data_IF_369795179743
#
_entry.id   IF_369795179743
#
_cell.length_a   1.000
_cell.length_b   1.000
_cell.length_c   1.000
_cell.angle_alpha   90.00
_cell.angle_beta   90.00
_cell.angle_gamma   90.00
#
_symmetry.space_group_name_H-M   'P 1'
#
loop_
_entity.id
_entity.type
_entity.pdbx_description
1 polymer ?
#
# COMPACT_ATOMS: atom_id res chain seq x y z
N UNK A 1 -34.67 35.10 40.43
CA UNK A 1 -36.34 33.77 41.22
C UNK A 1 -35.97 33.18 39.61
N UNK A 2 -35.81 32.03 39.38
CA UNK A 2 -35.01 31.30 39.40
C UNK A 2 -35.42 30.34 37.74
N UNK A 3 -34.44 30.48 37.13
CA UNK A 3 -33.74 29.55 35.96
C UNK A 3 -34.34 28.06 35.79
N UNK A 4 -34.77 28.00 34.75
CA UNK A 4 -35.41 26.33 34.42
C UNK A 4 -34.29 25.52 33.45
N UNK A 5 -34.02 24.80 34.23
CA UNK A 5 -32.97 23.31 33.92
C UNK A 5 -33.90 22.41 33.41
N UNK A 6 -33.40 22.67 31.63
CA UNK A 6 -33.76 21.76 31.08
C UNK A 6 -32.46 20.22 30.91
N UNK A 7 -33.34 19.25 31.47
CA UNK A 7 -33.00 17.52 31.56
C UNK A 7 -32.14 17.47 30.39
N UNK A 8 -31.01 16.84 30.21
CA UNK A 8 -30.48 16.01 29.84
C UNK A 8 -30.66 15.12 29.24
N UNK A 9 -31.25 14.05 28.10
CA UNK A 9 -31.53 12.61 28.34
C UNK A 9 -30.39 11.46 28.64
N UNK A 10 -30.60 10.77 29.27
CA UNK A 10 -29.76 9.65 29.76
C UNK A 10 -29.15 8.38 28.89
N UNK A 11 -28.09 7.93 28.90
CA UNK A 11 -27.54 7.04 27.88
C UNK A 11 -28.26 5.87 27.89
N UNK A 12 -28.62 5.07 26.62
CA UNK A 12 -28.64 3.59 26.45
C UNK A 12 -28.15 2.50 27.21
N UNK A 13 -28.80 2.08 27.84
CA UNK A 13 -27.81 0.48 28.50
C UNK A 13 -27.28 -0.35 27.27
N UNK A 14 -26.75 -1.61 27.63
CA UNK A 14 -26.36 -2.78 26.57
C UNK A 14 -27.20 -3.39 25.91
N UNK A 15 -27.77 -3.56 24.86
CA UNK A 15 -28.19 -4.49 23.65
C UNK A 15 -28.13 -6.07 23.76
N UNK A 16 -28.13 -6.60 24.79
CA UNK A 16 -28.35 -7.85 24.75
C UNK A 16 -28.88 -8.71 23.42
N UNK A 17 -27.75 -9.22 23.09
CA UNK A 17 -27.98 -10.84 22.17
C UNK A 17 -29.57 -11.24 22.47
N UNK A 18 -30.20 -11.51 21.74
CA UNK A 18 -31.91 -12.38 21.72
C UNK A 18 -31.96 -12.71 20.22
N UNK A 19 -32.41 -14.29 20.24
CA UNK A 19 -32.51 -15.43 19.00
C UNK A 19 -31.75 -16.00 18.23
N UNK A 20 -31.95 -17.06 18.60
CA UNK A 20 -32.55 -18.00 18.41
C UNK A 20 -32.81 -18.96 19.18
N UNK A 21 -34.47 -19.39 19.41
CA UNK A 21 -34.82 -20.47 20.38
C UNK A 21 -36.06 -21.03 19.07
N UNK A 22 -36.12 -22.72 19.21
CA UNK A 22 -36.94 -23.77 18.53
C UNK A 22 -36.51 -24.46 17.85
N UNK A 23 -36.88 -25.64 17.47
CA UNK A 23 -37.95 -26.32 18.64
C UNK A 23 -37.83 -28.13 18.34
N UNK A 24 -38.13 -28.35 18.83
CA UNK A 24 -38.91 -29.81 18.82
C UNK A 24 -38.31 -30.59 19.31
N UNK A 25 -38.74 -31.75 20.20
CA UNK A 25 -38.82 -33.38 20.65
C UNK A 25 -39.76 -33.67 20.57
N UNK A 26 -40.20 -34.98 20.94
CA UNK A 26 -38.82 -36.26 21.60
C UNK A 26 -39.10 -37.88 20.77
N UNK A 27 -38.58 -38.35 20.98
CA UNK A 27 -38.40 -39.52 21.05
C UNK A 27 -37.53 -40.45 22.46
N UNK A 28 -38.07 -41.38 23.61
CA UNK A 28 -37.76 -42.30 24.46
C UNK A 28 -36.40 -42.55 24.70
N UNK A 29 -35.89 -42.62 25.94
CA UNK A 29 -35.45 -43.89 26.32
C UNK A 29 -34.04 -43.48 26.86
N UNK A 30 -33.77 -43.97 28.71
CA UNK A 30 -32.67 -43.98 29.59
C UNK A 30 -32.01 -43.41 30.68
N UNK A 31 -33.19 -43.30 31.31
CA UNK A 31 -32.60 -43.59 33.01
C UNK A 31 -32.24 -42.71 33.65
N UNK A 32 -32.26 -41.67 34.24
CA UNK A 32 -31.43 -41.00 35.88
C UNK A 32 -30.86 -42.68 36.58
N UNK A 33 -29.70 -41.06 37.39
CA UNK A 33 -29.44 -41.61 38.56
C UNK A 33 -28.55 -41.09 39.43
N UNK A 34 -28.44 -39.69 39.78
CA UNK A 34 -28.04 -39.11 40.76
C UNK A 34 -27.90 -39.68 41.99
N UNK A 35 -26.96 -39.79 42.98
CA UNK A 35 -26.89 -38.75 44.06
C UNK A 35 -25.25 -38.89 44.69
N UNK A 36 -24.90 -37.58 45.23
CA UNK A 36 -25.02 -36.36 46.14
C UNK A 36 -24.05 -35.91 46.95
N UNK A 37 -23.73 -35.20 47.06
CA UNK A 37 -22.93 -34.25 47.86
C UNK A 37 -23.08 -34.32 49.82
N UNK A 38 -21.57 -34.08 50.35
CA UNK A 38 -21.96 -33.53 51.53
C UNK A 38 -20.13 -32.74 51.46
N UNK A 39 -20.43 -31.68 51.49
CA UNK A 39 -20.67 -30.33 53.17
C UNK A 39 -19.45 -30.59 54.05
N UNK A 40 -18.78 -29.48 54.15
CA UNK A 40 -18.65 -28.78 55.40
C UNK A 40 -17.04 -29.25 55.82
N UNK A 41 -15.98 -28.01 55.69
CA UNK A 41 -14.92 -27.87 56.24
C UNK A 41 -14.43 -27.96 57.73
N UNK A 42 -13.58 -27.16 58.27
CA UNK A 42 -11.97 -27.15 58.21
C UNK A 42 -11.22 -27.99 59.09
N UNK A 43 -10.14 -27.46 58.69
CA UNK A 43 -8.41 -27.45 59.39
C UNK A 43 -7.48 -28.88 59.93
N UNK A 44 -6.61 -28.63 59.59
CA UNK A 44 -4.94 -28.78 59.32
C UNK A 44 -4.15 -28.95 58.70
N UNK A 45 -3.25 -28.06 58.48
CA UNK A 45 -1.84 -28.21 57.33
C UNK A 45 -0.99 -29.26 58.53
N UNK A 46 0.53 -29.38 57.78
CA UNK A 46 1.15 -28.52 56.80
C UNK A 46 1.91 -29.48 56.27
N UNK A 47 2.46 -29.56 55.04
CA UNK A 47 4.23 -29.85 54.65
C UNK A 47 4.07 -29.60 53.23
N UNK A 48 5.59 -29.07 53.24
CA UNK A 48 6.46 -28.00 52.04
C UNK A 48 6.88 -29.42 51.08
N UNK A 49 6.50 -28.87 49.82
CA UNK A 49 7.15 -29.39 48.47
C UNK A 49 8.17 -28.32 47.81
N UNK A 50 9.10 -27.81 48.20
CA UNK A 50 10.32 -26.71 47.69
C UNK A 50 10.89 -27.98 46.12
N UNK A 51 10.61 -27.61 45.12
CA UNK A 51 11.17 -27.81 43.86
C UNK A 51 12.09 -26.95 43.20
N UNK A 52 13.31 -27.36 43.69
CA UNK A 52 14.75 -26.51 43.11
C UNK A 52 14.80 -27.17 41.69
N UNK A 53 15.21 -26.12 40.70
CA UNK A 53 15.58 -26.41 39.20
C UNK A 53 17.00 -26.61 39.05
N UNK A 54 16.79 -27.84 38.30
CA UNK A 54 18.19 -28.18 37.52
C UNK A 54 19.14 -27.34 36.77
N UNK A 55 20.70 -27.60 36.97
CA UNK A 55 21.55 -26.41 36.42
C UNK A 55 21.71 -27.60 35.18
N UNK A 56 22.20 -26.23 33.88
CA UNK A 56 22.71 -26.77 32.77
C UNK A 56 24.44 -26.84 32.83
N UNK A 57 24.73 -27.90 32.34
CA UNK A 57 26.58 -27.82 32.38
C UNK A 57 26.74 -27.35 31.01
N UNK A 58 27.95 -26.43 31.16
CA UNK A 58 28.29 -25.86 30.07
C UNK A 58 28.98 -26.89 29.32
N UNK A 59 29.21 -26.94 27.66
CA UNK A 59 30.10 -27.74 26.89
C UNK A 59 31.22 -26.57 26.45
N UNK A 60 32.49 -26.28 26.65
CA UNK A 60 33.46 -25.73 26.79
C UNK A 60 34.12 -25.99 24.76
N UNK A 61 34.52 -25.42 23.90
CA UNK A 61 35.17 -25.08 22.90
C UNK A 61 36.31 -24.20 22.91
N UNK A 62 37.44 -24.39 22.22
CA UNK A 62 38.48 -23.33 22.28
C UNK A 62 38.80 -22.43 21.26
N UNK A 63 38.45 -21.31 20.92
CA UNK A 63 39.10 -20.68 19.69
C UNK A 63 40.44 -20.51 20.01
N UNK A 64 40.99 -20.05 18.46
CA UNK A 64 42.18 -20.42 18.03
C UNK A 64 42.47 -18.29 18.04
N UNK A 65 43.39 -17.79 18.81
CA UNK A 65 43.53 -16.55 18.79
C UNK A 65 44.78 -16.39 17.92
N UNK A 66 44.78 -14.95 17.42
CA UNK A 66 46.11 -14.51 17.26
C UNK A 66 46.20 -13.55 15.97
N UNK A 67 46.50 -12.33 15.90
CA UNK A 67 47.19 -10.88 15.26
C UNK A 67 47.21 -10.79 14.32
N UNK A 68 47.28 -9.82 13.25
CA UNK A 68 47.95 -8.27 13.15
C UNK A 68 48.80 -8.72 12.33
N UNK A 69 49.24 -7.88 11.16
CA UNK A 69 49.86 -7.61 10.77
C UNK A 69 49.53 -6.69 9.88
N UNK A 70 49.83 -4.98 10.23
CA UNK A 70 49.41 -3.77 9.84
C UNK A 70 51.03 -3.67 8.82
N UNK A 71 51.47 -2.99 7.61
CA UNK A 71 52.35 -2.25 6.72
C UNK A 71 51.91 -2.35 5.32
N UNK A 72 51.47 -1.16 4.51
CA UNK A 72 51.84 -0.46 4.82
C UNK A 72 52.71 -0.43 3.47
N UNK A 73 52.11 0.25 2.27
CA UNK A 73 52.97 1.22 1.06
C UNK A 73 51.27 1.81 -0.10
N UNK A 74 52.05 3.08 0.19
CA UNK A 74 50.90 4.47 -0.81
C UNK A 74 51.89 3.81 -2.24
N UNK A 75 50.89 4.27 -2.91
CA UNK A 75 51.55 5.03 -3.89
C UNK A 75 50.63 4.82 -5.12
N UNK A 76 50.01 6.60 -5.34
CA UNK A 76 49.43 6.76 -6.54
C UNK A 76 49.94 6.42 -7.78
N UNK A 77 49.56 6.38 -8.57
CA UNK A 77 49.69 7.79 -9.60
C UNK A 77 48.05 7.99 -10.36
N UNK A 78 47.98 8.95 -10.92
CA UNK A 78 46.63 9.46 -11.46
C UNK A 78 46.85 8.50 -13.07
N UNK A 79 45.80 9.11 -13.96
CA UNK A 79 45.76 8.37 -14.97
C UNK A 79 45.80 8.40 -16.34
N UNK A 80 46.08 7.12 -16.91
CA UNK A 80 46.02 7.39 -18.77
C UNK A 80 44.92 7.56 -19.38
N UNK A 81 44.35 8.10 -19.87
CA UNK A 81 43.35 8.29 -20.69
C UNK A 81 43.91 7.42 -22.21
N UNK A 82 42.64 6.36 -22.70
CA UNK A 82 42.80 6.22 -24.12
C UNK A 82 41.54 6.48 -24.68
N UNK A 83 41.79 7.33 -25.98
CA UNK A 83 40.63 7.73 -26.65
C UNK A 83 39.51 6.96 -27.37
N UNK A 84 38.37 7.32 -27.52
CA UNK A 84 37.38 7.06 -28.25
C UNK A 84 37.66 5.94 -29.43
N UNK A 85 37.11 4.88 -29.47
CA UNK A 85 37.07 4.09 -30.99
C UNK A 85 35.64 3.80 -30.89
N UNK A 86 34.93 4.49 -32.14
CA UNK A 86 33.99 4.04 -32.47
C UNK A 86 33.46 2.52 -33.31
N UNK A 87 32.74 2.16 -33.16
CA UNK A 87 32.68 0.65 -33.73
C UNK A 87 31.93 1.23 -35.33
N UNK A 88 33.32 1.00 -36.52
CA UNK A 88 31.80 0.87 -37.99
C UNK A 88 31.08 -0.12 -38.11
N UNK A 89 29.93 0.16 -39.01
CA UNK A 89 29.26 -0.39 -39.13
C UNK A 89 29.92 -0.78 -40.85
N UNK A 90 29.47 -2.22 -40.81
CA UNK A 90 29.48 -3.61 -41.87
C UNK A 90 28.34 -3.73 -42.27
N UNK A 91 28.48 -3.86 -42.99
CA UNK A 91 26.96 -4.72 -43.49
C UNK A 91 26.57 -5.93 -43.88
N UNK A 92 25.57 -6.52 -43.11
CA UNK A 92 25.60 -8.03 -43.06
C UNK A 92 25.03 -8.40 -44.56
N UNK A 93 25.64 -9.23 -45.42
CA UNK A 93 24.45 -9.52 -46.77
C UNK A 93 23.99 -11.13 -46.49
N UNK A 94 22.83 -10.34 -47.21
CA UNK A 94 21.19 -11.48 -47.21
C UNK A 94 22.25 -12.49 -47.70
N UNK A 95 22.06 -13.69 -46.93
CA UNK A 95 21.81 -15.06 -48.26
C UNK A 95 20.40 -16.39 -47.52
N UNK A 96 20.21 -17.04 -48.59
CA UNK A 96 18.53 -16.98 -49.05
C UNK A 96 17.80 -18.35 -47.99
N UNK A 97 16.34 -17.78 -47.91
CA UNK A 97 15.32 -18.35 -47.69
C UNK A 97 15.58 -20.36 -47.20
N UNK A 98 15.22 -20.28 -46.11
CA UNK A 98 14.54 -21.75 -45.58
C UNK A 98 13.00 -21.32 -45.07
N UNK A 99 12.35 -21.25 -45.85
CA UNK A 99 11.03 -22.01 -45.66
C UNK A 99 10.09 -23.01 -44.78
N UNK A 100 10.24 -22.52 -43.18
CA UNK A 100 9.74 -23.73 -42.59
C UNK A 100 7.93 -23.86 -43.32
N UNK A 101 7.76 -25.24 -43.66
CA UNK A 101 6.13 -25.23 -43.48
C UNK A 101 5.60 -25.78 -42.54
N UNK A 102 4.88 -25.45 -41.81
CA UNK A 102 4.05 -26.43 -40.82
C UNK A 102 2.87 -26.91 -42.04
N UNK A 103 2.65 -28.29 -41.21
CA UNK A 103 1.80 -28.81 -42.32
C UNK A 103 0.43 -28.56 -41.63
N UNK A 104 -0.48 -28.63 -42.83
CA UNK A 104 -1.80 -28.58 -42.83
C UNK A 104 -2.79 -29.66 -42.54
N UNK A 105 -3.07 -29.23 -40.96
CA UNK A 105 -4.07 -30.10 -40.45
C UNK A 105 -5.56 -30.19 -41.29
N UNK A 106 -5.93 -31.49 -41.54
CA UNK A 106 -7.01 -32.26 -42.15
C UNK A 106 -8.37 -32.05 -41.63
N UNK A 107 -9.60 -31.42 -42.13
CA UNK A 107 -10.45 -30.99 -41.53
C UNK A 107 -11.17 -32.44 -41.42
N UNK A 108 -12.19 -32.60 -40.27
CA UNK A 108 -13.33 -34.18 -40.58
C UNK A 108 -14.75 -32.89 -40.38
N UNK A 109 -15.06 -33.64 -40.79
CA UNK A 109 -16.75 -32.96 -40.69
C UNK A 109 -17.35 -33.16 -39.70
N UNK A 110 -18.06 -32.16 -38.54
CA UNK A 110 -18.93 -32.52 -37.45
C UNK A 110 -20.10 -32.85 -38.09
N UNK A 111 -20.79 -33.47 -37.58
CA UNK A 111 -22.24 -34.01 -37.43
C UNK A 111 -22.95 -32.93 -37.09
N UNK A 112 -24.20 -32.91 -37.73
CA UNK A 112 -25.58 -31.77 -37.52
C UNK A 112 -26.12 -32.15 -36.11
N UNK A 113 -26.20 -30.98 -34.94
CA UNK A 113 -27.09 -30.89 -34.07
C UNK A 113 -27.48 -29.86 -33.52
N UNK A 114 -29.00 -30.17 -33.29
CA UNK A 114 -30.75 -29.05 -33.55
C UNK A 114 -30.15 -27.71 -32.49
N UNK A 115 -31.20 -26.85 -33.01
CA UNK A 115 -31.08 -25.43 -32.67
C UNK A 115 -31.71 -24.97 -31.43
N UNK A 116 -30.23 -24.11 -30.72
CA UNK A 116 -30.84 -23.65 -29.45
C UNK A 116 -31.82 -21.89 -29.49
N UNK A 117 -32.49 -21.92 -28.43
CA UNK A 117 -33.07 -20.40 -28.82
C UNK A 117 -32.13 -18.98 -28.96
N UNK A 118 -32.94 -18.43 -29.94
CA UNK A 118 -32.12 -17.08 -30.12
C UNK A 118 -32.63 -16.36 -28.69
N UNK A 119 -31.62 -15.61 -28.57
CA UNK A 119 -31.50 -14.53 -27.22
C UNK A 119 -31.71 -13.13 -28.01
N UNK A 120 -32.70 -12.10 -27.34
CA UNK A 120 -33.07 -11.19 -28.68
C UNK A 120 -31.98 -10.25 -28.60
N UNK A 121 -31.27 -9.66 -29.65
CA UNK A 121 -30.69 -8.91 -30.09
C UNK A 121 -30.55 -7.63 -29.63
N UNK A 122 -29.77 -7.00 -28.13
CA UNK A 122 -30.00 -5.46 -28.12
C UNK A 122 -29.46 -5.06 -29.69
N UNK A 123 -30.30 -3.96 -29.71
CA UNK A 123 -29.48 -2.92 -30.77
C UNK A 123 -28.48 -2.38 -30.50
N UNK A 124 -27.62 -2.40 -31.82
CA UNK A 124 -26.64 -1.42 -31.82
C UNK A 124 -27.26 -0.53 -32.42
N UNK A 125 -26.55 0.66 -31.69
CA UNK A 125 -27.61 2.55 -31.60
C UNK A 125 -27.39 3.23 -30.42
N UNK A 126 -26.16 3.76 -30.65
CA UNK A 126 -26.26 5.34 -30.03
C UNK A 126 -24.81 5.42 -30.07
N UNK A 127 -24.06 6.13 -30.89
CA UNK A 127 -22.35 7.24 -30.82
C UNK A 127 -22.06 7.85 -29.87
N UNK A 128 -21.58 7.48 -28.95
CA UNK A 128 -21.04 8.05 -27.71
C UNK A 128 -21.25 9.58 -28.09
N UNK A 129 -21.94 10.57 -27.71
CA UNK A 129 -21.86 11.86 -28.05
C UNK A 129 -20.29 12.81 -27.28
N UNK A 130 -20.04 12.70 -28.31
CA UNK A 130 -18.38 13.95 -28.74
C UNK A 130 -18.38 14.63 -27.22
N UNK A 131 -17.33 14.45 -26.14
CA UNK A 131 -17.64 15.16 -24.73
C UNK A 131 -17.80 16.99 -25.54
N UNK A 132 -18.63 17.30 -25.32
CA UNK A 132 -19.31 18.73 -25.87
C UNK A 132 -18.81 19.07 -23.83
N UNK A 133 -17.81 19.63 -23.52
CA UNK A 133 -17.43 20.13 -21.89
C UNK A 133 -18.98 20.61 -21.31
N UNK A 134 -19.02 20.11 -20.14
CA UNK A 134 -20.25 20.52 -19.36
C UNK A 134 -20.36 22.06 -19.13
N UNK A 135 -21.50 22.90 -19.12
CA UNK A 135 -21.48 24.22 -19.21
C UNK A 135 -20.73 25.00 -18.47
N UNK A 136 -20.37 24.59 -17.29
CA UNK A 136 -19.45 24.79 -16.25
C UNK A 136 -17.96 25.00 -16.02
N UNK A 137 -17.27 24.46 -16.85
CA UNK A 137 -16.07 24.29 -16.94
C UNK A 137 -15.55 25.60 -17.32
N UNK A 138 -16.14 26.85 -17.99
CA UNK A 138 -15.82 28.22 -18.33
C UNK A 138 -15.44 29.13 -17.13
N UNK A 139 -15.98 28.74 -16.21
CA UNK A 139 -16.16 30.04 -14.95
C UNK A 139 -15.01 29.82 -13.70
N UNK A 140 -13.59 29.38 -14.14
CA UNK A 140 -12.79 28.79 -13.45
C UNK A 140 -11.55 29.64 -13.99
N UNK A 141 -11.25 30.01 -14.78
CA UNK A 141 -10.20 30.54 -14.85
C UNK A 141 -10.13 32.24 -14.79
N UNK A 142 -9.39 33.09 -14.05
CA UNK A 142 -9.07 33.97 -13.98
C UNK A 142 -9.09 34.23 -15.50
N UNK A 143 -10.02 35.51 -15.67
CA UNK A 143 -9.35 36.34 -16.93
C UNK A 143 -8.36 36.57 -17.60
N UNK A 144 -7.42 35.45 -18.56
CA UNK A 144 -6.00 35.56 -18.41
C UNK A 144 -5.00 34.90 -18.68
N UNK A 145 -5.18 33.86 -17.98
CA UNK A 145 -4.11 32.60 -17.46
C UNK A 145 -4.48 31.33 -18.46
N UNK A 146 -3.40 31.27 -19.05
CA UNK A 146 -3.72 29.91 -20.42
C UNK A 146 -3.59 28.38 -18.90
N UNK A 147 -4.51 27.73 -18.96
CA UNK A 147 -4.61 26.45 -18.19
C UNK A 147 -3.72 25.83 -18.44
N UNK A 148 -3.52 25.55 -16.86
CA UNK A 148 -1.29 24.31 -16.55
C UNK A 148 -2.13 23.73 -17.28
N UNK A 149 -0.70 23.17 -18.21
CA UNK A 149 -1.07 21.64 -19.11
C UNK A 149 -0.19 20.48 -17.90
N UNK A 150 -0.39 19.24 -18.53
CA UNK A 150 0.54 18.06 -17.98
C UNK A 150 1.77 18.33 -17.86
N UNK A 151 2.53 18.79 -18.05
CA UNK A 151 3.94 19.07 -18.33
C UNK A 151 4.16 19.83 -16.80
N UNK A 152 3.26 20.97 -16.94
CA UNK A 152 3.60 21.89 -15.78
C UNK A 152 3.12 21.44 -14.17
N UNK A 153 1.69 20.24 -14.65
CA UNK A 153 1.79 19.61 -12.96
C UNK A 153 2.80 18.90 -13.26
N UNK A 154 3.39 18.05 -13.75
CA UNK A 154 4.53 17.23 -13.45
C UNK A 154 5.58 17.93 -12.92
N UNK A 155 5.53 19.10 -13.23
CA UNK A 155 6.99 19.75 -12.71
C UNK A 155 6.51 20.11 -11.21
N UNK A 156 5.52 20.75 -10.93
CA UNK A 156 4.33 21.01 -9.72
C UNK A 156 4.43 19.87 -8.50
N UNK A 157 4.52 18.74 -9.10
CA UNK A 157 4.43 17.23 -8.95
C UNK A 157 5.31 16.87 -7.68
N UNK A 158 6.72 16.63 -9.48
CA UNK A 158 8.06 16.79 -9.08
C UNK A 158 8.74 17.31 -7.85
N UNK A 159 8.34 18.86 -7.98
CA UNK A 159 8.70 19.43 -6.81
C UNK A 159 8.40 19.18 -4.96
N UNK A 160 7.16 18.18 -5.32
CA UNK A 160 6.46 17.79 -3.99
C UNK A 160 6.91 16.45 -4.03
N UNK A 161 7.20 15.68 -5.31
CA UNK A 161 7.91 14.23 -4.74
C UNK A 161 8.53 14.23 -5.87
N UNK A 162 10.12 14.30 -5.46
CA UNK A 162 10.79 14.42 -7.06
C UNK A 162 11.15 12.61 -7.60
N UNK A 163 11.07 12.61 -8.79
CA UNK A 163 11.05 11.65 -9.30
C UNK A 163 12.58 11.23 -9.25
N UNK A 164 13.67 11.52 -8.87
CA UNK A 164 14.98 10.79 -9.01
C UNK A 164 14.87 10.13 -7.76
N UNK A 165 13.93 10.36 -6.50
CA UNK A 165 13.51 9.34 -5.41
C UNK A 165 12.79 7.73 -5.81
N UNK A 166 12.09 8.19 -6.86
CA UNK A 166 11.56 6.58 -7.34
C UNK A 166 13.00 5.54 -6.65
N UNK A 167 12.87 4.52 -6.52
CA UNK A 167 13.50 3.21 -6.55
C UNK A 167 14.04 2.66 -7.87
N UNK A 168 15.07 2.28 -8.28
CA UNK A 168 15.57 2.02 -9.93
C UNK A 168 15.03 0.86 -10.59
N UNK A 169 14.01 0.20 -9.58
CA UNK A 169 12.97 -0.52 -10.33
C UNK A 169 11.62 -0.20 -10.48
N UNK A 170 11.04 0.89 -9.92
CA UNK A 170 10.18 1.78 -10.16
C UNK A 170 9.49 2.17 -11.31
N UNK A 171 8.58 2.95 -11.76
CA UNK A 171 8.02 3.29 -12.66
C UNK A 171 6.77 4.43 -12.35
N UNK A 172 7.39 5.92 -12.50
CA UNK A 172 6.48 6.76 -11.81
C UNK A 172 6.77 8.16 -13.71
N UNK A 173 5.48 9.32 -12.93
CA UNK A 173 5.42 10.11 -14.02
C UNK A 173 4.56 9.70 -15.08
N UNK A 174 4.52 10.32 -16.04
CA UNK A 174 3.48 10.03 -16.95
C UNK A 174 2.86 8.79 -17.64
N UNK A 175 2.19 8.29 -17.10
CA UNK A 175 1.88 6.62 -17.79
C UNK A 175 0.97 6.94 -19.12
N UNK A 176 -0.10 7.14 -18.97
CA UNK A 176 -1.12 7.97 -20.04
C UNK A 176 -1.34 9.58 -20.41
N UNK A 177 -1.39 9.63 -21.88
CA UNK A 177 -1.85 11.27 -22.10
C UNK A 177 -0.66 11.87 -23.19
N UNK A 178 -0.62 12.98 -23.02
CA UNK A 178 0.59 14.17 -23.49
C UNK A 178 0.49 15.09 -22.73
N UNK A 179 1.76 15.80 -22.42
CA UNK A 179 2.43 16.96 -21.90
C UNK A 179 1.95 18.27 -22.05
N UNK A 180 1.31 18.67 -23.06
CA UNK A 180 0.77 19.64 -23.88
C UNK A 180 -0.99 19.52 -23.66
N UNK A 181 -1.43 18.58 -22.64
CA UNK A 181 -2.87 18.59 -22.31
C UNK A 181 -3.07 19.09 -21.27
N UNK A 182 -4.56 20.36 -21.54
CA UNK A 182 -4.87 21.29 -20.32
C UNK A 182 -5.19 20.43 -19.20
N UNK A 183 -5.08 20.87 -18.08
CA UNK A 183 -5.81 20.33 -17.06
C UNK A 183 -6.65 21.26 -15.73
N UNK A 184 -7.73 21.38 -16.05
CA UNK A 184 -8.41 21.93 -14.81
C UNK A 184 -9.11 21.18 -14.11
N UNK A 185 -9.33 19.80 -13.85
CA UNK A 185 -9.42 18.68 -12.88
C UNK A 185 -8.77 17.59 -12.66
N UNK A 186 -8.39 17.38 -11.44
CA UNK A 186 -7.27 16.38 -11.32
C UNK A 186 -7.80 15.36 -10.19
N UNK A 187 -8.49 13.91 -10.40
CA UNK A 187 -8.67 12.92 -9.25
C UNK A 187 -7.35 12.34 -8.60
N UNK A 188 -7.17 12.55 -7.25
CA UNK A 188 -6.16 11.47 -7.10
C UNK A 188 -6.38 10.13 -6.21
N UNK A 189 -5.97 9.18 -6.33
CA UNK A 189 -6.33 7.29 -5.97
C UNK A 189 -5.11 7.01 -5.92
N UNK A 190 -5.47 5.67 -4.90
CA UNK A 190 -4.51 4.72 -4.70
C UNK A 190 -4.48 3.98 -6.20
N UNK A 191 -5.23 3.24 -6.23
CA UNK A 191 -4.95 2.31 -7.47
C UNK A 191 -5.75 3.13 -8.58
N UNK A 192 -5.48 2.83 -9.79
CA UNK A 192 -6.42 2.77 -11.06
C UNK A 192 -7.51 1.58 -11.20
N UNK A 193 -8.79 2.16 -10.99
CA UNK A 193 -9.51 1.02 -11.10
C UNK A 193 -10.45 1.68 -12.03
N UNK A 194 -11.85 0.48 -12.82
CA UNK A 194 -12.70 1.10 -13.26
C UNK A 194 -13.72 2.18 -13.09
N UNK A 195 -14.25 1.57 -11.44
CA UNK A 195 -14.90 2.69 -10.81
C UNK A 195 -14.05 3.90 -10.70
N UNK A 196 -12.83 4.16 -10.54
CA UNK A 196 -12.57 5.99 -10.81
C UNK A 196 -12.10 6.10 -12.38
N UNK A 197 -11.86 5.61 -12.92
CA UNK A 197 -12.21 5.70 -13.87
C UNK A 197 -13.77 6.43 -14.95
N UNK A 198 -14.64 5.75 -14.04
CA UNK A 198 -16.08 6.00 -14.19
C UNK A 198 -16.24 7.37 -13.41
N UNK A 199 -15.70 7.83 -12.13
CA UNK A 199 -15.65 9.05 -11.44
C UNK A 199 -15.23 9.87 -12.03
N UNK A 200 -13.65 9.77 -12.82
CA UNK A 200 -13.00 10.52 -13.42
C UNK A 200 -13.99 11.05 -14.60
N UNK A 201 -14.36 10.31 -15.71
CA UNK A 201 -15.45 10.54 -16.61
C UNK A 201 -17.09 11.25 -16.25
N UNK A 202 -17.58 10.84 -14.96
CA UNK A 202 -18.66 11.15 -14.31
C UNK A 202 -18.61 12.85 -14.39
N UNK A 203 -17.08 13.62 -13.83
CA UNK A 203 -17.12 14.47 -13.09
C UNK A 203 -16.26 15.37 -14.17
N UNK A 204 -15.79 14.72 -15.18
CA UNK A 204 -14.97 15.53 -16.58
C UNK A 204 -13.28 16.06 -16.09
N UNK A 205 -13.03 14.94 -15.48
CA UNK A 205 -11.81 14.99 -14.97
C UNK A 205 -10.57 14.88 -15.87
N UNK A 206 -9.54 15.25 -16.37
CA UNK A 206 -8.59 16.05 -17.29
C UNK A 206 -7.30 14.43 -16.38
N UNK A 207 -6.96 14.67 -15.37
CA UNK A 207 -6.04 13.67 -15.10
C UNK A 207 -6.06 12.64 -13.57
N UNK A 208 -5.97 11.39 -13.96
CA UNK A 208 -6.16 11.14 -12.52
C UNK A 208 -4.66 10.55 -11.98
N UNK A 209 -4.47 11.27 -10.94
CA UNK A 209 -3.17 10.61 -10.43
C UNK A 209 -3.11 9.65 -9.60
N UNK A 210 -2.51 8.26 -9.83
CA UNK A 210 -2.30 6.75 -9.19
C UNK A 210 -0.74 6.78 -8.42
N UNK A 211 -1.36 6.63 -6.88
CA UNK A 211 0.01 5.94 -6.18
C UNK A 211 0.49 5.09 -7.06
N UNK A 212 0.00 3.82 -7.04
CA UNK A 212 -0.26 2.57 -7.69
C UNK A 212 0.18 2.37 -9.24
N UNK A 213 1.57 2.53 -9.89
CA UNK A 213 1.44 2.63 -11.26
C UNK A 213 0.84 1.22 -12.01
N UNK A 214 -0.43 1.54 -13.09
CA UNK A 214 -0.83 0.61 -13.52
C UNK A 214 -0.08 0.04 -14.76
N UNK A 215 1.00 0.77 -15.38
CA UNK A 215 1.92 0.24 -15.95
C UNK A 215 3.45 -0.34 -14.82
N UNK A 216 3.20 -1.36 -14.12
CA UNK A 216 4.22 -2.16 -13.02
C UNK A 216 5.22 -2.66 -13.93
N UNK A 217 5.35 -4.03 -14.34
CA UNK A 217 5.62 -4.70 -15.55
C UNK A 217 5.58 -3.97 -16.52
N UNK A 218 6.41 -3.78 -17.41
CA UNK A 218 6.99 -3.67 -18.81
C UNK A 218 5.73 -4.10 -19.65
N UNK A 219 4.38 -3.39 -20.30
CA UNK A 219 3.58 -3.91 -20.77
C UNK A 219 4.31 -4.20 -22.27
N UNK A 220 3.95 -5.57 -23.10
CA UNK A 220 3.77 -5.85 -24.42
C UNK A 220 2.92 -5.60 -25.36
N UNK A 221 2.19 -5.27 -24.87
CA UNK A 221 0.63 -5.14 -25.43
C UNK A 221 -0.33 -4.35 -24.26
N UNK A 222 -1.06 -3.23 -24.84
CA UNK A 222 -2.23 -2.56 -24.50
C UNK A 222 -3.44 -2.56 -25.26
N UNK A 223 -4.15 -4.22 -24.64
CA UNK A 223 -5.50 -4.89 -24.98
C UNK A 223 -6.32 -4.85 -24.09
N UNK A 224 -7.59 -5.27 -23.86
CA UNK A 224 -8.36 -5.55 -22.98
C UNK A 224 -8.39 -6.71 -22.23
N UNK A 225 -7.08 -7.92 -23.07
CA UNK A 225 -7.04 -9.35 -23.10
C UNK A 225 -6.30 -9.03 -21.22
N UNK A 226 -6.11 -7.98 -20.80
CA UNK A 226 -5.75 -7.85 -18.83
C UNK A 226 -5.84 -6.92 -18.54
N UNK A 227 -6.48 -7.21 -16.66
CA UNK A 227 -6.78 -5.91 -16.39
C UNK A 227 -6.03 -4.37 -16.79
N UNK A 228 -4.76 -4.71 -16.07
CA UNK A 228 -3.94 -3.08 -16.33
C UNK A 228 -4.39 -2.88 -17.51
N UNK A 229 -3.83 -3.75 -18.78
CA UNK A 229 -3.95 -3.19 -19.97
C UNK A 229 -5.22 -2.48 -20.61
N UNK A 230 -6.38 -3.36 -20.16
CA UNK A 230 -7.78 -2.81 -20.14
C UNK A 230 -7.95 -1.47 -19.75
N UNK A 231 -6.97 -1.07 -18.44
CA UNK A 231 -7.69 -0.08 -17.83
C UNK A 231 -6.45 1.31 -18.51
N UNK A 232 -5.44 1.26 -18.77
CA UNK A 232 -4.60 1.92 -19.53
C UNK A 232 -4.83 2.20 -21.15
N UNK A 233 -5.90 1.15 -21.93
CA UNK A 233 -6.20 1.52 -23.10
C UNK A 233 -7.68 2.47 -22.93
N UNK A 234 -8.62 2.31 -21.66
CA UNK A 234 -10.00 3.05 -21.68
C UNK A 234 -9.31 4.35 -21.05
N UNK A 235 -8.44 4.66 -20.70
CA UNK A 235 -7.75 6.04 -20.23
C UNK A 235 -7.46 6.49 -21.26
N UNK A 236 -6.85 5.86 -22.56
CA UNK A 236 -6.13 6.79 -23.28
C UNK A 236 -7.69 6.92 -24.56
N UNK A 237 -8.31 6.09 -24.44
CA UNK A 237 -9.85 5.88 -25.40
C UNK A 237 -10.69 7.38 -24.72
N UNK A 238 -10.63 7.18 -23.73
CA UNK A 238 -11.51 8.39 -23.19
C UNK A 238 -10.98 9.81 -22.46
N UNK A 239 -9.40 9.59 -23.66
CA UNK A 239 -8.64 11.36 -22.97
C UNK A 239 -8.70 11.46 -21.77
N UNK A 240 -8.52 10.52 -20.52
CA UNK A 240 -7.79 11.06 -19.40
C UNK A 240 -6.36 10.74 -18.62
N UNK A 241 -5.47 11.85 -18.97
CA UNK A 241 -4.27 11.00 -18.29
C UNK A 241 -4.03 10.68 -16.91
N UNK A 242 -2.67 9.89 -17.40
CA UNK A 242 -3.27 8.79 -15.93
C UNK A 242 -1.08 9.30 -15.98
N UNK A 243 -1.47 9.74 -14.16
CA UNK A 243 0.29 9.74 -14.05
C UNK A 243 0.29 8.87 -12.36
N UNK A 244 1.78 8.58 -12.49
CA UNK A 244 1.97 7.17 -10.93
C UNK A 244 2.86 8.38 -9.98
N UNK A 245 2.47 8.56 -8.84
CA UNK A 245 3.44 8.66 -7.48
C UNK A 245 3.64 7.92 -6.91
N UNK A 246 4.73 7.36 -6.84
CA UNK A 246 4.71 5.54 -5.82
C UNK A 246 5.72 5.59 -4.93
N UNK A 247 7.01 5.17 -4.91
CA UNK A 247 8.17 5.30 -3.88
C UNK A 247 8.44 6.66 -4.20
N UNK A 248 8.74 7.35 -5.30
CA UNK A 248 9.35 9.05 -4.65
C UNK A 248 8.20 9.73 -4.10
N UNK A 249 7.10 9.33 -3.92
CA UNK A 249 5.78 9.83 -2.42
C UNK A 249 5.98 9.42 -1.34
N UNK A 250 6.39 7.82 -1.10
CA UNK A 250 6.95 7.36 -0.15
C UNK A 250 8.14 7.68 0.25
N UNK A 251 9.32 8.57 -0.55
CA UNK A 251 10.39 8.62 0.14
C UNK A 251 10.34 10.41 0.05
N UNK A 252 9.56 10.94 -0.17
CA UNK A 252 9.55 12.72 -0.66
C UNK A 252 9.43 13.21 1.09
N UNK A 253 9.87 14.49 1.59
CA UNK A 253 9.38 15.10 2.53
C UNK A 253 8.12 15.54 2.95
N UNK A 254 7.31 15.44 3.86
CA UNK A 254 5.83 15.30 3.81
C UNK A 254 5.16 14.38 2.97
N UNK A 255 5.43 13.26 2.65
CA UNK A 255 5.35 12.07 1.95
C UNK A 255 4.18 11.16 2.67
N UNK A 256 4.35 9.66 2.31
CA UNK A 256 3.03 9.34 2.50
C UNK A 256 3.83 8.36 4.16
N UNK A 257 5.10 7.84 4.02
CA UNK A 257 5.84 7.35 5.65
C UNK A 257 5.63 8.55 6.56
N UNK A 258 5.61 9.98 6.35
CA UNK A 258 5.14 11.13 7.03
C UNK A 258 3.94 11.44 7.73
N UNK A 259 2.73 11.25 6.82
CA UNK A 259 1.68 11.16 7.46
C UNK A 259 1.55 10.15 8.17
N UNK A 260 1.94 8.62 8.05
CA UNK A 260 1.75 7.87 8.60
C UNK A 260 2.49 7.93 10.17
N UNK A 261 3.82 8.90 10.24
CA UNK A 261 4.20 8.74 11.74
C UNK A 261 3.38 9.79 12.37
N UNK A 262 3.20 10.65 11.82
CA UNK A 262 1.94 11.39 12.41
C UNK A 262 0.84 10.68 13.09
N UNK A 263 0.42 10.28 12.52
CA UNK A 263 -0.86 9.03 12.60
C UNK A 263 -0.56 8.32 13.93
N UNK A 264 0.44 7.38 13.90
CA UNK A 264 1.21 6.87 14.75
C UNK A 264 1.41 7.96 15.99
N UNK A 265 1.50 9.15 16.34
CA UNK A 265 1.88 9.60 17.14
C UNK A 265 3.62 9.81 17.49
N UNK A 266 4.46 9.18 16.69
CA UNK A 266 5.96 9.20 16.18
C UNK A 266 6.56 11.07 15.97
N UNK A 267 7.37 11.44 16.81
CA UNK A 267 7.67 12.70 16.74
C UNK A 267 9.35 12.70 16.62
N UNK A 268 9.93 13.69 15.99
CA UNK A 268 11.30 13.83 16.03
C UNK A 268 11.96 12.59 14.71
N UNK A 269 11.06 12.64 13.64
CA UNK A 269 11.16 11.54 12.57
C UNK A 269 12.41 12.24 12.02
N UNK A 270 13.22 11.21 11.07
CA UNK A 270 14.35 11.41 10.39
C UNK A 270 13.88 10.07 9.17
N UNK A 271 14.29 10.27 8.00
CA UNK A 271 14.01 8.54 7.04
C UNK A 271 14.89 7.75 7.95
N UNK A 272 14.05 6.66 7.22
CA UNK A 272 14.65 5.02 7.62
C UNK A 272 15.60 5.04 6.70
N UNK A 273 15.80 4.68 5.71
CA UNK A 273 17.18 5.01 4.32
C UNK A 273 16.73 6.00 3.84
N UNK A 274 17.87 6.50 4.17
CA UNK A 274 17.84 8.40 3.93
C UNK A 274 18.20 8.29 2.29
N UNK A 275 18.41 8.92 1.66
CA UNK A 275 18.44 9.12 0.22
C UNK A 275 20.34 9.52 0.62
N UNK A 276 21.08 8.77 -0.65
CA UNK A 276 22.26 9.33 -0.19
C UNK A 276 22.57 10.91 -1.06
N UNK A 277 21.91 11.54 -1.91
CA UNK A 277 22.00 13.20 -2.17
C UNK A 277 21.70 14.20 -1.04
N UNK A 278 20.51 13.36 -0.44
CA UNK A 278 19.96 14.57 0.56
C UNK A 278 19.01 13.35 2.00
N UNK A 279 20.04 13.51 2.81
CA UNK A 279 19.76 12.26 3.80
C UNK A 279 18.28 13.44 5.18
N UNK A 280 17.78 14.42 4.05
CA UNK A 280 16.27 14.72 4.73
C UNK A 280 15.59 14.07 4.39
N UNK A 281 15.49 13.78 2.76
CA UNK A 281 14.79 12.55 2.11
C UNK A 281 15.01 11.08 1.99
N UNK A 282 14.12 9.80 1.94
CA UNK A 282 14.10 8.51 2.13
C UNK A 282 13.21 7.41 2.21
N UNK A 283 13.04 6.09 2.05
CA UNK A 283 12.29 5.36 2.38
C UNK A 283 11.91 5.66 3.95
N UNK A 284 10.83 5.13 4.43
CA UNK A 284 10.45 4.64 5.96
C UNK A 284 10.56 6.02 6.56
N UNK A 285 10.53 6.09 7.67
CA UNK A 285 10.49 7.12 8.76
C UNK A 285 11.17 6.30 10.35
N UNK A 286 11.51 6.70 11.06
CA UNK A 286 12.16 6.11 12.64
C UNK A 286 12.25 7.59 13.19
N UNK A 287 11.27 7.29 14.22
CA UNK A 287 11.21 8.69 15.36
C UNK A 287 10.71 8.09 16.90
N UNK A 288 10.54 8.91 18.10
CA UNK A 288 10.33 8.61 19.00
C UNK A 288 8.64 8.88 19.11
N UNK A 289 8.07 8.02 20.29
CA UNK A 289 6.52 8.08 20.92
C UNK A 289 6.55 8.09 22.16
N UNK A 290 5.40 8.62 22.93
CA UNK A 290 5.22 8.62 24.18
C UNK A 290 5.49 7.23 24.55
N UNK A 291 5.96 6.73 25.93
CA UNK A 291 6.06 5.44 26.35
C UNK A 291 4.67 4.53 26.57
N UNK A 292 4.88 3.25 25.62
CA UNK A 292 4.01 2.36 25.50
C UNK A 292 4.57 0.80 25.20
N UNK A 293 3.65 0.14 25.03
CA UNK A 293 3.87 -1.17 24.44
C UNK A 293 3.77 -1.54 23.30
N UNK A 294 4.02 -2.67 23.01
CA UNK A 294 4.00 -3.03 21.54
C UNK A 294 2.49 -3.61 21.26
N UNK A 295 2.05 -4.14 22.13
CA UNK A 295 0.57 -4.61 22.13
C UNK A 295 -0.44 -3.00 21.56
N UNK A 296 -0.08 -2.31 22.32
CA UNK A 296 -0.60 -0.79 22.50
C UNK A 296 -0.48 -0.37 21.26
N UNK A 297 0.73 -0.27 20.90
CA UNK A 297 0.89 0.38 19.82
C UNK A 297 0.27 0.08 18.27
N UNK A 298 0.85 -1.49 18.62
CA UNK A 298 -0.43 -1.94 17.76
C UNK A 298 -2.23 -1.89 17.68
N UNK A 299 -2.41 -1.58 18.67
CA UNK A 299 -3.68 -1.52 18.87
C UNK A 299 -4.49 0.47 18.36
N UNK A 300 -3.33 0.97 18.54
CA UNK A 300 -3.32 2.37 18.39
C UNK A 300 -3.24 2.45 16.23
N UNK A 301 -2.57 1.61 16.14
CA UNK A 301 -2.18 1.45 14.37
C UNK A 301 -3.54 0.81 14.01
N UNK A 302 -4.15 -0.23 14.65
CA UNK A 302 -5.48 -0.30 14.15
C UNK A 302 -6.62 0.63 14.33
N UNK A 303 -6.94 1.49 15.36
CA UNK A 303 -7.49 2.18 15.64
C UNK A 303 -7.43 3.64 14.53
N UNK A 304 -6.13 4.01 13.85
CA UNK A 304 -6.11 5.24 13.28
C UNK A 304 -6.22 4.86 11.63
N UNK A 305 -6.63 3.45 11.37
CA UNK A 305 -6.89 3.12 10.10
C UNK A 305 -8.11 2.59 9.88
N UNK A 306 -8.57 1.86 10.10
CA UNK A 306 -9.56 0.55 10.51
C UNK A 306 -9.51 -0.26 11.64
N UNK A 307 -10.47 0.38 12.47
CA UNK A 307 -10.83 -0.69 13.31
C UNK A 307 -11.58 -2.09 13.01
N UNK A 308 -11.40 -3.06 13.40
CA UNK A 308 -11.38 -4.50 12.62
C UNK A 308 -11.17 -4.64 11.62
N UNK A 309 -10.09 -3.95 10.39
CA UNK A 309 -9.71 -4.48 9.74
C UNK A 309 -8.73 -5.54 9.66
N UNK A 310 -9.19 -6.43 8.56
CA UNK A 310 -8.17 -8.08 8.43
C UNK A 310 -6.99 -7.36 7.96
N UNK A 311 -5.96 -8.64 7.97
CA UNK A 311 -4.50 -8.61 7.58
C UNK A 311 -3.72 -7.57 8.75
N UNK A 312 -3.63 -7.32 9.78
CA UNK A 312 -3.61 -7.39 10.76
C UNK A 312 -2.56 -7.78 11.73
N UNK A 313 -1.27 -8.06 12.33
CA UNK A 313 -0.90 -8.69 13.25
C UNK A 313 0.67 -8.18 14.09
N UNK A 314 0.79 -8.90 14.76
CA UNK A 314 1.74 -8.36 15.73
C UNK A 314 2.50 -9.48 16.02
N UNK A 315 4.00 -9.39 15.65
CA UNK A 315 5.05 -10.57 16.08
C UNK A 315 6.05 -10.06 17.19
N UNK A 316 6.23 -10.75 18.42
CA UNK A 316 7.70 -10.44 19.25
C UNK A 316 6.38 -10.18 20.49
N UNK A 317 6.86 -9.79 21.71
CA UNK A 317 6.42 -9.73 23.00
C UNK A 317 5.17 -8.30 23.13
N UNK A 318 3.97 -8.77 23.33
CA UNK A 318 3.18 -7.55 23.30
C UNK A 318 3.66 -6.85 24.40
N UNK A 319 3.78 -6.81 25.44
CA UNK A 319 4.39 -6.13 26.72
C UNK A 319 5.39 -5.42 26.63
N UNK A 320 6.51 -6.07 25.48
CA UNK A 320 7.71 -5.11 25.04
C UNK A 320 7.49 -3.24 24.95
N UNK A 321 8.56 -2.92 26.13
CA UNK A 321 8.02 -1.29 26.32
C UNK A 321 8.78 -0.74 24.42
N UNK A 322 8.06 0.39 24.33
CA UNK A 322 8.72 0.86 23.17
C UNK A 322 8.39 2.40 23.34
N UNK A 323 9.62 2.80 22.44
CA UNK A 323 9.61 4.35 22.78
C UNK A 323 10.31 4.92 21.58
N UNK A 324 10.62 3.84 20.47
CA UNK A 324 11.39 4.38 18.78
C UNK A 324 11.04 3.56 18.28
N UNK A 325 10.31 4.02 17.34
CA UNK A 325 9.10 3.24 16.11
C UNK A 325 10.14 3.98 14.79
N UNK A 326 9.59 2.78 13.85
CA UNK A 326 10.16 2.60 12.64
C UNK A 326 9.32 2.85 11.67
N UNK A 327 8.80 3.37 10.57
CA UNK A 327 6.99 2.94 10.31
C UNK A 327 7.56 2.55 8.37
N UNK A 328 6.96 2.29 7.44
CA UNK A 328 6.73 2.08 6.04
C UNK A 328 5.53 2.00 5.68
N UNK A 329 5.05 2.76 5.14
CA UNK A 329 3.93 2.55 4.14
C UNK A 329 3.99 1.25 2.90
N UNK A 330 2.79 0.58 2.57
CA UNK A 330 3.12 -0.02 1.94
C UNK A 330 3.82 -2.17 2.13
N UNK A 331 4.42 -2.34 0.94
CA UNK A 331 5.29 -3.11 1.72
C UNK A 331 6.54 -3.41 2.23
N UNK A 332 6.97 -2.98 3.36
CA UNK A 332 8.23 -2.54 3.96
C UNK A 332 8.84 -3.84 4.31
N UNK A 333 8.87 -5.09 4.41
CA UNK A 333 9.24 -6.20 4.99
C UNK A 333 11.01 -6.23 4.10
N UNK A 334 11.42 -5.50 3.26
CA UNK A 334 12.93 -5.58 3.10
C UNK A 334 13.48 -4.32 3.82
N UNK A 335 12.80 -3.63 4.86
CA UNK A 335 13.76 -2.91 5.47
C UNK A 335 13.26 -2.84 6.77
N UNK A 336 12.78 -4.16 7.50
CA UNK A 336 12.81 -5.10 8.81
C UNK A 336 14.60 -4.58 9.12
N UNK A 337 15.59 -5.14 8.46
CA UNK A 337 16.91 -4.76 8.71
C UNK A 337 17.43 -3.86 8.93
N UNK A 338 16.88 -2.70 8.03
CA UNK A 338 17.49 -1.11 8.51
C UNK A 338 16.74 -0.69 9.82
N UNK A 339 15.35 -0.77 10.11
CA UNK A 339 14.36 -0.78 11.14
C UNK A 339 15.59 -1.23 12.55
N UNK A 340 15.73 -2.68 12.38
CA UNK A 340 16.89 -2.61 13.20
C UNK A 340 17.97 -2.05 14.04
N UNK A 341 18.97 -1.88 12.75
CA UNK A 341 19.82 -1.14 12.80
C UNK A 341 19.52 0.72 13.25
N UNK A 342 18.49 1.25 12.99
CA UNK A 342 18.33 2.48 13.66
C UNK A 342 17.75 2.17 15.11
N UNK A 343 17.72 0.99 15.19
CA UNK A 343 17.64 0.78 16.86
C UNK A 343 16.16 0.75 17.06
N UNK A 344 15.28 0.73 16.48
CA UNK A 344 13.88 0.85 16.52
C UNK A 344 13.51 0.01 17.60
N UNK A 345 12.19 0.31 18.30
CA UNK A 345 11.78 -1.50 19.50
C UNK A 345 10.86 -1.73 18.99
N UNK A 346 10.01 -1.01 17.78
CA UNK A 346 8.85 -1.95 17.12
C UNK A 346 9.04 -1.25 15.56
N UNK A 347 8.65 -2.27 14.28
CA UNK A 347 8.61 -1.43 13.13
C UNK A 347 7.18 -1.77 12.45
N UNK A 348 6.09 -0.96 12.09
CA UNK A 348 4.79 -0.92 11.60
C UNK A 348 4.92 -0.31 10.09
N UNK A 349 4.78 -1.90 9.13
CA UNK A 349 4.17 -1.72 7.87
C UNK A 349 3.36 -2.65 7.19
N UNK A 350 2.77 -2.71 6.15
CA UNK A 350 2.20 -3.89 5.54
C UNK A 350 2.65 -4.71 4.89
N UNK A 351 1.90 -5.92 4.25
CA UNK A 351 2.60 -7.05 3.56
C UNK A 351 3.77 -7.61 4.38
N UNK A 352 3.93 -8.27 5.72
CA UNK A 352 5.06 -8.76 6.38
C UNK A 352 4.82 -10.56 6.12
N UNK A 353 5.63 -11.16 5.44
CA UNK A 353 5.55 -12.56 5.23
C UNK A 353 6.07 -13.24 6.76
N UNK A 354 5.54 -14.85 6.43
CA UNK A 354 6.55 -15.25 7.62
C UNK A 354 7.67 -15.19 8.50
N UNK A 355 8.42 -15.06 7.57
CA UNK A 355 9.90 -14.83 7.92
C UNK A 355 10.67 -13.76 7.93
N UNK A 356 9.53 -12.34 7.56
CA UNK A 356 10.14 -11.10 8.53
C UNK A 356 9.61 -11.25 9.84
N UNK A 357 8.47 -11.86 9.68
CA UNK A 357 7.88 -12.03 11.74
C UNK A 357 8.71 -13.06 12.09
N UNK A 358 9.13 -14.11 12.02
CA UNK A 358 10.25 -14.60 12.39
C UNK A 358 11.66 -14.23 12.91
N UNK A 359 12.12 -13.32 11.89
CA UNK A 359 12.83 -12.31 11.82
C UNK A 359 13.12 -11.31 12.85
N UNK A 360 11.84 -11.26 13.74
CA UNK A 360 11.41 -10.28 14.73
C UNK A 360 12.29 -10.54 16.23
N UNK A 361 13.65 -10.71 16.35
CA UNK A 361 14.16 -11.35 17.16
C UNK A 361 14.87 -9.78 17.61
N UNK A 362 14.54 -9.08 18.53
CA UNK A 362 15.25 -8.12 19.06
C UNK A 362 14.30 -6.94 18.95
N UNK A 363 13.38 -7.06 17.95
CA UNK A 363 12.80 -5.88 17.49
C UNK A 363 11.18 -5.91 17.84
N UNK A 364 10.00 -5.42 18.07
CA UNK A 364 8.82 -6.06 18.01
C UNK A 364 8.22 -5.34 15.91
N UNK A 365 7.16 -6.58 15.75
CA UNK A 365 6.70 -6.09 14.62
C UNK A 365 5.35 -5.78 14.13
N UNK A 366 4.27 -4.89 13.87
CA UNK A 366 3.27 -4.51 13.75
C UNK A 366 3.05 -4.53 11.90
N UNK A 367 2.02 -5.92 11.94
CA UNK A 367 1.33 -5.92 10.44
C UNK A 367 -0.16 -4.92 10.19
N UNK A 368 0.36 -4.00 9.56
CA UNK A 368 -0.89 -3.18 9.17
C UNK A 368 -1.78 -3.56 7.36
N UNK A 369 -2.62 -3.34 7.60
CA UNK A 369 -3.44 -3.52 5.92
C UNK A 369 -2.49 -2.14 4.80
N UNK A 370 -2.15 -2.93 3.70
CA UNK A 370 -1.34 -1.96 3.10
C UNK A 370 -2.35 -1.22 2.36
N UNK A 371 -3.35 -1.22 1.52
CA UNK A 371 -3.95 -0.32 1.17
C UNK A 371 -4.86 0.61 1.57
N UNK A 372 -5.08 -0.09 3.20
CA UNK A 372 -6.03 0.84 4.20
C UNK A 372 -4.87 2.31 4.28
N UNK A 373 -3.68 1.81 4.89
CA UNK A 373 -3.09 2.66 5.05
C UNK A 373 -2.72 3.42 4.17
N UNK A 374 -2.44 3.14 2.93
CA UNK A 374 -2.04 3.89 1.55
C UNK A 374 -3.01 5.09 1.33
N UNK A 375 -4.36 4.33 1.47
CA UNK A 375 -5.36 5.03 0.70
C UNK A 375 -5.48 6.05 1.55
N UNK A 376 -5.42 5.79 3.05
CA UNK A 376 -5.19 6.83 4.31
C UNK A 376 -4.30 8.10 3.73
N UNK A 377 -3.10 7.69 4.19
CA UNK A 377 -2.09 8.58 3.58
C UNK A 377 -2.05 9.33 2.13
N UNK A 378 -2.03 9.02 1.45
CA UNK A 378 -2.25 9.51 0.15
C UNK A 378 -3.42 10.52 -0.11
N UNK A 379 -4.65 10.27 0.61
CA UNK A 379 -6.14 11.03 0.84
C UNK A 379 -5.50 12.55 1.84
N UNK A 380 -4.47 11.97 2.94
CA UNK A 380 -4.19 13.08 3.37
C UNK A 380 -2.91 13.92 2.78
N UNK A 381 -2.57 13.41 1.92
CA UNK A 381 -1.43 13.95 1.47
C UNK A 381 -1.95 15.28 -0.10
N UNK A 382 -2.93 14.76 -0.04
CA UNK A 382 -4.14 15.28 -1.58
C UNK A 382 -4.06 16.65 -1.33
N UNK A 383 -4.56 17.00 -0.53
CA UNK A 383 -4.50 19.12 0.50
C UNK A 383 -3.23 19.56 -0.23
N UNK A 384 -2.15 18.90 -0.24
CA UNK A 384 -0.88 19.51 -0.53
C UNK A 384 -0.27 19.78 -1.98
N UNK A 385 -1.07 18.83 -2.53
CA UNK A 385 -0.95 19.17 -4.17
C UNK A 385 -2.20 20.33 -4.65
N UNK A 386 -3.19 20.29 -4.27
CA UNK A 386 -4.27 21.05 -4.16
C UNK A 386 -3.54 22.32 -3.81
N UNK A 387 -3.12 22.50 -2.88
CA UNK A 387 -2.45 23.84 -2.30
C UNK A 387 -1.31 24.19 -3.60
N UNK A 388 -0.53 23.36 -3.69
CA UNK A 388 0.51 23.75 -5.17
C UNK A 388 0.00 23.84 -6.18
N UNK A 389 -1.19 23.69 -6.87
CA UNK A 389 -1.79 23.61 -8.07
C UNK A 389 -2.88 24.80 -7.82
N UNK A 390 -3.46 25.66 -6.78
CA UNK A 390 -4.14 26.28 -6.66
C UNK A 390 -4.34 27.78 -7.48
N UNK A 391 -2.52 28.05 -7.43
CA UNK A 391 -2.16 29.56 -8.48
C UNK A 391 -2.97 29.72 -9.76
N UNK A 392 -2.57 27.82 -10.16
CA UNK A 392 -3.79 27.39 -11.67
C UNK A 392 -4.95 26.99 -11.45
N UNK A 393 -5.83 27.37 -11.11
CA UNK A 393 -7.30 27.06 -10.92
C UNK A 393 -7.54 25.50 -10.68
N UNK A 394 -6.37 24.82 -10.73
CA UNK A 394 -6.69 23.39 -10.61
C UNK A 394 -7.37 22.93 -9.90
N UNK A 395 -8.60 22.25 -9.61
CA UNK A 395 -9.27 20.98 -8.92
C UNK A 395 -8.79 20.39 -8.79
N UNK A 396 -8.34 19.62 -7.64
CA UNK A 396 -7.78 18.29 -6.75
C UNK A 396 -8.79 17.90 -5.57
N UNK A 397 -9.04 16.44 -5.80
CA UNK A 397 -9.48 15.82 -4.59
C UNK A 397 -9.20 14.38 -4.93
N UNK A 398 -9.28 13.72 -3.92
CA UNK A 398 -9.39 12.12 -3.96
C UNK A 398 -10.46 12.28 -3.90
N UNK A 399 -10.15 10.52 -4.34
CA UNK A 399 -11.82 9.82 -5.18
C UNK A 399 -12.20 9.58 -4.03
N UNK A 400 -13.48 9.07 -4.43
CA UNK A 400 -14.78 8.44 -3.22
C UNK A 400 -14.44 7.38 -3.63
N UNK A 401 -13.82 6.49 -4.44
CA UNK A 401 -13.84 5.00 -4.73
C UNK A 401 -12.88 4.70 -3.38
N UNK A 402 -13.67 3.31 -2.73
CA UNK A 402 -12.47 2.60 -2.35
C UNK A 402 -12.03 1.69 -3.11
N UNK A 403 -10.65 1.45 -2.83
CA UNK A 403 -9.93 0.84 -4.19
C UNK A 403 -9.23 -0.53 -3.24
N UNK A 404 -9.33 -0.33 -1.98
CA UNK A 404 -8.60 -1.88 -0.78
C UNK A 404 -9.36 -2.88 -1.73
N UNK A 405 -8.51 -4.12 -2.29
CA UNK A 405 -9.37 -5.32 -2.42
C UNK A 405 -9.70 -6.23 -1.11
N UNK A 406 -9.35 -5.42 -0.20
CA UNK A 406 -9.97 -6.74 1.14
C UNK A 406 -11.11 -6.52 1.70
N UNK A 407 -11.69 -7.42 2.18
CA UNK A 407 -13.31 -6.98 2.81
C UNK A 407 -12.99 -7.59 4.32
N UNK A 408 -13.51 -7.39 4.87
CA UNK A 408 -13.93 -8.17 6.42
C UNK A 408 -14.63 -9.69 6.04
N UNK A 409 -13.81 -11.05 6.64
CA UNK A 409 -14.69 -12.24 6.69
C UNK A 409 -15.73 -12.16 7.51
N UNK A 410 -17.28 -11.94 6.79
CA UNK A 410 -18.33 -12.01 7.79
C UNK A 410 -18.64 -12.87 8.78
#
# INVERSE_FOLDING_TARGET
>A
MPARQVRSPAPPGPSGCFWCTGSRAPTAGGRCRSPARPSGGPWSGPASATCTPREPRPRTTPAPSLRRQLRGRRHHPQPHHPRARAPLHRPVRAGPHLVHRWPAHRHHPRPAGQPHPRQPHRARGAGRPGRDRLPGDAALLQAGQAPVNTGELLAALDALAPARLAQEWDNVGLMVGRRDRPVTRVIVALDLRAAVLDEAAAEGADLVLVHHPPIFPAMSAVTDARTAGALVLRAAEEKVTVVAAHTNLDSAAGGLNDHMAAALGITGTAPLVPDPADPAVGLGRVGEVAPTTLGALAAAAVAAYRPGGVNTGVAGDPDRPVTRVAVCTGSGGSLVDAAREAGAHAYVTGDLKYHDADAAEGMGLVNVPHGVVEQHAVAAWTPRLAEALAPSGVQVRFTSVDTDPWRDAC
#
